data_IF_482830212421
#
_entry.id   IF_482830212421
#
_cell.length_a   1.000
_cell.length_b   1.000
_cell.length_c   1.000
_cell.angle_alpha   90.00
_cell.angle_beta   90.00
_cell.angle_gamma   90.00
#
_symmetry.space_group_name_H-M   'P 1'
#
loop_
_entity.id
_entity.type
_entity.pdbx_description
1 polymer ?
#
# COMPACT_ATOMS: atom_id res chain seq x y z
N UNK A 1 71.17 17.96 -79.70
CA UNK A 1 69.87 17.48 -80.26
C UNK A 1 69.85 15.87 -79.18
N UNK A 2 68.90 16.11 -78.74
CA UNK A 2 68.22 14.79 -78.04
C UNK A 2 67.12 14.30 -78.52
N UNK A 3 67.48 13.23 -79.61
CA UNK A 3 66.03 12.89 -80.00
C UNK A 3 65.31 12.00 -78.90
N UNK A 4 63.93 12.92 -78.84
CA UNK A 4 62.91 12.22 -77.83
C UNK A 4 62.58 11.26 -78.19
N UNK A 5 62.27 9.99 -77.70
CA UNK A 5 61.86 8.52 -78.26
C UNK A 5 60.46 8.56 -78.43
N UNK A 6 60.09 9.19 -79.15
CA UNK A 6 58.42 8.66 -79.64
C UNK A 6 57.78 7.41 -79.16
N UNK A 7 58.51 6.52 -79.00
CA UNK A 7 57.60 5.05 -78.63
C UNK A 7 57.28 5.06 -77.57
N UNK A 8 57.96 5.67 -76.71
CA UNK A 8 57.85 5.62 -75.20
C UNK A 8 56.72 6.25 -74.62
N UNK A 9 56.22 7.58 -75.87
CA UNK A 9 55.15 8.45 -75.51
C UNK A 9 53.37 7.47 -75.69
N UNK A 10 54.08 6.44 -76.98
CA UNK A 10 52.49 6.22 -77.20
C UNK A 10 52.60 4.59 -76.14
N UNK A 11 53.30 3.85 -75.83
CA UNK A 11 52.88 3.12 -74.77
C UNK A 11 53.01 3.30 -73.00
N UNK A 12 52.84 4.75 -72.64
CA UNK A 12 52.52 6.05 -71.60
C UNK A 12 50.81 6.12 -71.48
N UNK A 13 50.58 6.28 -73.18
CA UNK A 13 48.86 7.03 -73.20
C UNK A 13 47.94 5.88 -72.80
N UNK A 14 48.19 4.97 -73.48
CA UNK A 14 47.12 3.84 -73.47
C UNK A 14 47.17 2.92 -72.64
N UNK A 15 48.38 3.33 -71.45
CA UNK A 15 47.93 2.56 -70.12
C UNK A 15 47.53 3.69 -69.62
N UNK A 16 47.24 4.87 -69.39
CA UNK A 16 46.80 6.18 -68.72
C UNK A 16 45.37 5.81 -69.14
N UNK A 17 45.12 5.84 -70.57
CA UNK A 17 43.86 5.79 -71.02
C UNK A 17 42.89 4.57 -70.62
N UNK A 18 43.83 3.60 -70.17
CA UNK A 18 42.61 2.04 -69.56
C UNK A 18 42.85 2.24 -68.12
N UNK A 19 43.76 2.51 -67.46
CA UNK A 19 43.88 2.44 -66.12
C UNK A 19 43.64 3.42 -65.57
N UNK A 20 42.95 4.50 -65.63
CA UNK A 20 42.59 5.75 -65.03
C UNK A 20 40.56 5.43 -64.83
N UNK A 21 40.46 4.68 -66.21
CA UNK A 21 38.52 4.99 -66.10
C UNK A 21 38.56 3.47 -64.91
N UNK A 22 39.65 2.64 -65.40
CA UNK A 22 39.44 1.44 -64.15
C UNK A 22 39.37 1.79 -62.69
N UNK A 23 40.15 2.49 -62.26
CA UNK A 23 40.69 3.13 -61.13
C UNK A 23 39.99 3.76 -60.54
N UNK A 24 39.31 4.82 -61.40
CA UNK A 24 38.12 5.32 -60.96
C UNK A 24 36.87 4.46 -60.96
N UNK A 25 36.80 3.66 -61.48
CA UNK A 25 35.18 2.86 -61.65
C UNK A 25 35.26 2.25 -59.86
N UNK A 26 37.05 1.45 -59.73
CA UNK A 26 37.12 1.27 -57.92
C UNK A 26 37.00 1.50 -57.07
N UNK A 27 37.31 3.05 -57.45
CA UNK A 27 37.54 3.79 -56.65
C UNK A 27 35.68 4.47 -55.79
N UNK A 28 35.20 4.48 -56.88
CA UNK A 28 33.35 4.65 -57.05
C UNK A 28 32.57 3.98 -56.57
N UNK A 29 33.25 2.31 -56.93
CA UNK A 29 32.44 1.36 -56.22
C UNK A 29 33.26 1.06 -54.83
N UNK A 30 34.09 1.33 -53.93
CA UNK A 30 34.67 1.08 -52.70
C UNK A 30 33.05 2.34 -51.89
N UNK A 31 33.38 3.46 -52.53
CA UNK A 31 32.80 4.59 -51.95
C UNK A 31 31.33 4.61 -51.65
N UNK A 32 30.29 3.61 -53.06
CA UNK A 32 29.11 3.16 -53.36
C UNK A 32 29.05 1.97 -51.64
N UNK A 33 30.08 1.27 -51.53
CA UNK A 33 30.05 -0.02 -50.98
C UNK A 33 30.15 0.53 -49.78
N UNK A 34 30.63 1.37 -49.06
CA UNK A 34 31.00 1.74 -47.81
C UNK A 34 29.70 3.22 -47.48
N UNK A 35 29.12 3.44 -48.22
CA UNK A 35 27.94 4.62 -48.27
C UNK A 35 26.97 3.18 -47.71
N UNK A 36 26.60 2.66 -48.28
CA UNK A 36 25.45 1.22 -48.13
C UNK A 36 25.92 0.82 -46.59
N UNK A 37 27.25 0.86 -46.58
CA UNK A 37 27.04 0.11 -45.34
C UNK A 37 27.17 0.90 -43.75
N UNK A 38 27.42 1.99 -43.86
CA UNK A 38 27.05 2.99 -43.00
C UNK A 38 26.04 3.52 -42.60
N UNK A 39 25.15 3.78 -44.60
CA UNK A 39 23.71 3.41 -44.35
C UNK A 39 22.73 2.53 -43.66
N UNK A 40 23.52 1.34 -43.53
CA UNK A 40 22.93 -0.13 -42.70
C UNK A 40 22.97 0.18 -41.36
N UNK A 41 24.22 0.70 -40.93
CA UNK A 41 24.50 0.45 -39.19
C UNK A 41 24.08 1.72 -38.99
N UNK A 42 23.70 2.89 -39.50
CA UNK A 42 23.06 4.15 -39.13
C UNK A 42 21.37 3.61 -38.85
N UNK A 43 20.71 2.85 -39.85
CA UNK A 43 19.41 2.31 -39.64
C UNK A 43 19.84 1.23 -38.98
N UNK A 44 20.37 0.20 -37.98
CA UNK A 44 20.39 -0.36 -37.38
C UNK A 44 20.36 0.38 -35.47
N UNK A 45 20.99 1.25 -35.83
CA UNK A 45 21.52 2.49 -34.49
C UNK A 45 20.08 2.66 -34.36
N UNK A 46 19.26 3.39 -35.20
CA UNK A 46 18.01 3.93 -35.51
C UNK A 46 16.54 3.27 -34.79
N UNK A 47 16.73 1.98 -35.00
CA UNK A 47 15.74 1.46 -34.65
C UNK A 47 16.06 1.01 -33.33
N UNK A 48 17.56 0.48 -32.64
CA UNK A 48 17.83 0.29 -31.54
C UNK A 48 17.61 1.92 -30.47
N UNK A 49 17.27 2.79 -30.79
CA UNK A 49 17.31 4.25 -30.30
C UNK A 49 16.07 4.37 -30.19
N UNK A 50 15.23 3.78 -30.84
CA UNK A 50 13.37 3.80 -31.48
C UNK A 50 13.28 2.48 -30.04
N UNK A 51 13.49 1.38 -30.29
CA UNK A 51 13.37 0.71 -29.16
C UNK A 51 13.43 0.71 -27.57
N UNK A 52 14.41 1.53 -27.31
CA UNK A 52 15.10 2.42 -25.98
C UNK A 52 13.97 3.35 -25.85
N UNK A 53 13.55 4.17 -26.41
CA UNK A 53 12.78 5.06 -26.30
C UNK A 53 11.02 4.79 -26.00
N UNK A 54 11.54 3.52 -26.55
CA UNK A 54 9.04 2.62 -26.70
C UNK A 54 9.81 2.08 -24.99
N UNK A 55 10.95 1.80 -24.66
CA UNK A 55 10.58 0.99 -23.38
C UNK A 55 10.72 1.85 -22.38
N UNK A 56 11.37 3.13 -22.45
CA UNK A 56 11.74 3.98 -21.81
C UNK A 56 10.39 4.87 -21.41
N UNK A 57 9.70 5.15 -22.42
CA UNK A 57 7.95 5.95 -22.46
C UNK A 57 7.12 4.94 -21.20
N UNK A 58 7.05 3.15 -21.82
CA UNK A 58 6.54 2.42 -21.26
C UNK A 58 7.08 2.60 -19.75
N UNK A 59 8.20 2.38 -19.37
CA UNK A 59 8.56 2.65 -17.85
C UNK A 59 8.15 3.82 -16.93
N UNK A 60 8.06 4.82 -18.02
CA UNK A 60 7.27 6.40 -17.56
C UNK A 60 5.77 6.21 -17.41
N UNK A 61 5.41 5.49 -18.58
CA UNK A 61 3.99 5.28 -17.97
C UNK A 61 3.30 4.43 -16.98
N UNK A 62 4.07 3.36 -16.67
CA UNK A 62 4.04 2.68 -15.27
C UNK A 62 4.26 3.07 -14.32
N UNK A 63 4.99 3.83 -14.18
CA UNK A 63 5.43 4.74 -13.29
C UNK A 63 4.23 5.89 -12.63
N UNK A 64 4.05 6.52 -13.56
CA UNK A 64 2.41 7.60 -13.56
C UNK A 64 1.12 6.55 -13.21
N UNK A 65 0.83 5.22 -13.68
CA UNK A 65 0.05 4.82 -13.38
C UNK A 65 0.21 4.27 -11.94
N UNK A 66 1.01 4.11 -11.42
CA UNK A 66 1.39 3.95 -10.21
C UNK A 66 1.34 4.44 -8.91
N UNK A 67 1.55 6.29 -9.51
CA UNK A 67 1.78 7.09 -8.68
C UNK A 67 0.38 7.50 -8.74
N UNK A 68 -0.30 7.48 -9.48
CA UNK A 68 -1.61 7.89 -9.52
C UNK A 68 -2.84 6.92 -8.98
N UNK A 69 -2.53 5.54 -8.65
CA UNK A 69 -3.51 4.42 -8.46
C UNK A 69 -2.94 4.89 -6.63
N UNK A 70 -1.51 5.18 -5.96
CA UNK A 70 -1.27 5.14 -4.68
C UNK A 70 -1.59 6.45 -4.31
N UNK A 71 -1.94 7.47 -5.76
CA UNK A 71 -2.66 8.79 -4.99
C UNK A 71 -4.46 8.25 -4.29
N UNK A 72 -5.18 7.75 -5.65
CA UNK A 72 -5.98 6.90 -5.04
C UNK A 72 -6.49 6.29 -4.20
N UNK A 73 -5.45 5.34 -3.97
CA UNK A 73 -5.58 4.74 -2.42
C UNK A 73 -5.83 4.90 -1.46
N UNK A 74 -4.61 6.30 -1.08
CA UNK A 74 -4.51 7.24 -0.32
C UNK A 74 -6.05 8.34 0.28
N UNK A 75 -6.67 8.18 -0.72
CA UNK A 75 -7.74 9.44 -0.67
C UNK A 75 -9.01 8.83 -0.29
N UNK A 76 -9.18 7.27 -0.71
CA UNK A 76 -9.53 6.33 -0.60
C UNK A 76 -10.04 5.93 1.15
N UNK A 77 -8.63 5.30 1.30
CA UNK A 77 -8.28 5.20 2.39
C UNK A 77 -8.36 6.16 3.63
N UNK A 78 -8.14 7.22 3.23
CA UNK A 78 -9.16 8.63 4.58
C UNK A 78 -10.15 8.67 4.33
N UNK A 79 -11.10 8.30 3.60
CA UNK A 79 -12.33 8.39 3.14
C UNK A 79 -12.73 7.11 4.32
N UNK A 80 -12.13 5.59 4.11
CA UNK A 80 -12.73 4.86 5.06
C UNK A 80 -11.89 4.82 6.66
N UNK A 81 -10.93 5.32 6.86
CA UNK A 81 -10.49 5.93 8.24
C UNK A 81 -11.68 6.76 8.69
N UNK A 82 -12.19 7.93 8.05
CA UNK A 82 -13.21 9.04 8.72
C UNK A 82 -14.53 7.70 9.22
N UNK A 83 -15.04 7.13 7.97
CA UNK A 83 -15.84 6.45 8.42
C UNK A 83 -16.04 5.58 9.53
N UNK A 84 -15.02 4.98 9.76
CA UNK A 84 -14.76 4.05 10.64
C UNK A 84 -14.52 5.01 11.98
N UNK A 85 -13.34 5.62 11.94
CA UNK A 85 -13.46 6.47 13.21
C UNK A 85 -14.25 7.18 13.77
N UNK A 86 -15.46 7.65 13.04
CA UNK A 86 -16.56 8.69 13.30
C UNK A 86 -17.68 7.58 13.62
N UNK A 87 -17.77 5.96 13.52
CA UNK A 87 -18.18 4.98 13.78
C UNK A 87 -17.81 4.52 15.03
N UNK A 88 -16.68 4.63 15.56
CA UNK A 88 -16.23 4.06 16.60
C UNK A 88 -16.12 5.09 17.79
N UNK A 89 -16.47 6.47 17.45
CA UNK A 89 -16.35 7.64 18.63
C UNK A 89 -18.36 7.84 19.01
N UNK A 90 -18.84 7.41 18.11
CA UNK A 90 -20.00 7.84 18.55
C UNK A 90 -21.13 7.48 19.02
N UNK A 91 -20.72 6.29 20.26
CA UNK A 91 -21.01 5.43 20.74
C UNK A 91 -20.91 6.21 22.33
N UNK A 92 -19.88 6.91 22.25
CA UNK A 92 -19.00 7.60 23.60
C UNK A 92 -20.11 8.83 23.87
N UNK A 93 -20.43 9.29 22.49
CA UNK A 93 -21.27 10.17 22.43
C UNK A 93 -23.21 10.19 22.83
N UNK A 94 -23.04 8.78 21.76
CA UNK A 94 -25.05 8.72 22.72
C UNK A 94 -25.41 8.41 24.10
N UNK A 95 -24.54 7.89 24.92
CA UNK A 95 -24.91 7.85 26.27
C UNK A 95 -24.91 8.89 26.97
N UNK A 96 -24.45 10.05 26.23
CA UNK A 96 -24.82 12.16 26.81
C UNK A 96 -26.22 12.36 26.67
N UNK A 97 -27.43 12.47 27.41
CA UNK A 97 -28.64 13.06 26.70
C UNK A 97 -28.25 14.60 26.62
N UNK A 98 -26.82 14.80 27.29
CA UNK A 98 -27.11 16.91 26.77
C UNK A 98 -26.41 16.92 25.75
N UNK A 99 -25.69 15.54 25.24
CA UNK A 99 -25.00 16.08 23.47
C UNK A 99 -25.58 17.19 22.37
N UNK A 100 -24.80 17.63 22.05
CA UNK A 100 -25.65 18.76 20.83
C UNK A 100 -25.96 17.52 20.16
N UNK A 101 -26.66 17.69 18.66
CA UNK A 101 -26.24 17.11 17.68
C UNK A 101 -25.33 17.17 17.13
N UNK A 102 -25.06 16.03 16.48
CA UNK A 102 -23.87 16.24 15.81
C UNK A 102 -23.50 17.11 14.40
N UNK A 103 -22.71 18.34 14.40
CA UNK A 103 -22.35 18.91 12.84
C UNK A 103 -22.48 17.70 12.13
N UNK A 104 -23.18 17.59 10.81
CA UNK A 104 -23.17 16.68 9.33
C UNK A 104 -21.94 16.22 9.08
N UNK A 105 -21.06 16.59 9.14
CA UNK A 105 -19.60 16.43 8.85
C UNK A 105 -18.78 15.17 9.82
N UNK A 106 -19.73 15.44 10.87
CA UNK A 106 -19.40 14.19 11.88
C UNK A 106 -20.33 12.97 12.02
N UNK A 107 -21.70 13.17 11.04
CA UNK A 107 -22.34 12.04 10.99
C UNK A 107 -21.88 10.96 10.17
N UNK A 108 -21.82 9.61 11.01
CA UNK A 108 -20.92 8.53 10.47
C UNK A 108 -21.75 7.95 8.89
N UNK A 109 -23.41 8.08 8.86
CA UNK A 109 -24.10 7.74 8.14
C UNK A 109 -23.42 8.48 6.80
N UNK A 110 -23.21 9.84 7.10
CA UNK A 110 -22.67 10.70 5.45
C UNK A 110 -21.20 10.30 5.20
N UNK A 111 -20.65 9.95 6.26
CA UNK A 111 -18.78 9.18 5.94
C UNK A 111 -19.32 7.93 5.69
N UNK A 112 -20.09 7.08 5.56
CA UNK A 112 -20.10 5.85 4.97
C UNK A 112 -20.60 5.63 3.90
N UNK A 113 -21.33 6.79 3.47
CA UNK A 113 -22.12 6.78 2.11
C UNK A 113 -20.71 7.45 0.75
N UNK A 114 -19.80 8.31 1.79
CA UNK A 114 -19.07 9.08 0.84
C UNK A 114 -17.88 7.32 0.62
N UNK A 115 -17.56 6.98 1.81
CA UNK A 115 -16.63 5.61 1.76
C UNK A 115 -17.35 4.74 0.86
N UNK A 116 -18.64 4.26 0.58
CA UNK A 116 -18.95 3.14 -0.16
C UNK A 116 -19.22 4.06 -1.60
N UNK A 117 -19.16 4.72 -2.37
CA UNK A 117 -19.37 5.79 -3.37
C UNK A 117 -18.24 5.85 -3.61
N UNK A 118 -16.93 6.41 -3.10
CA UNK A 118 -15.97 6.13 -3.15
C UNK A 118 -15.21 4.61 -3.76
N UNK A 119 -14.86 3.87 -2.91
CA UNK A 119 -14.64 2.45 -3.06
C UNK A 119 -15.15 1.70 -3.84
N UNK A 120 -16.60 1.78 -4.39
CA UNK A 120 -17.41 1.27 -5.23
C UNK A 120 -16.88 1.06 -6.96
N UNK A 121 -16.96 2.82 -6.78
CA UNK A 121 -16.09 3.01 -8.11
C UNK A 121 -14.42 3.39 -8.20
N UNK A 122 -14.11 2.71 -7.00
CA UNK A 122 -12.54 2.31 -6.81
C UNK A 122 -11.58 1.91 -8.21
N UNK A 123 -10.56 2.42 -8.55
CA UNK A 123 -9.52 1.40 -9.65
C UNK A 123 -9.02 0.45 -8.88
N UNK A 124 -8.79 1.21 -7.50
CA UNK A 124 -7.35 0.43 -6.33
C UNK A 124 -7.71 -1.09 -6.33
N UNK A 125 -6.82 -1.98 -6.73
CA UNK A 125 -6.85 -2.98 -6.29
C UNK A 125 -7.51 -3.37 -4.33
N UNK A 126 -8.42 -4.42 -4.53
CA UNK A 126 -9.03 -4.64 -2.77
C UNK A 126 -9.71 -3.99 -2.43
N UNK A 127 -10.24 -2.69 -3.24
CA UNK A 127 -11.21 -1.34 -2.42
C UNK A 127 -12.66 -1.90 -2.19
N UNK A 128 -13.23 -3.45 -3.10
CA UNK A 128 -14.19 -3.54 -2.51
C UNK A 128 -14.16 -4.91 -1.30
N UNK A 129 -13.13 -5.19 -1.41
CA UNK A 129 -12.87 -6.21 -0.24
C UNK A 129 -12.79 -5.40 0.85
N UNK A 130 -11.78 -4.44 0.65
CA UNK A 130 -11.91 -3.80 2.16
C UNK A 130 -12.98 -2.71 2.61
N UNK A 131 -13.49 -2.30 1.51
CA UNK A 131 -15.22 -1.88 2.10
C UNK A 131 -16.18 -2.94 3.28
N UNK A 132 -15.95 -4.22 1.83
CA UNK A 132 -17.13 -5.48 2.68
C UNK A 132 -16.23 -5.62 3.91
N UNK A 133 -15.04 -5.97 4.31
CA UNK A 133 -14.47 -6.65 5.18
C UNK A 133 -14.67 -5.67 6.57
N UNK A 134 -14.74 -4.29 6.57
CA UNK A 134 -15.03 -3.22 7.56
C UNK A 134 -16.49 -2.74 7.35
N UNK A 135 -17.50 -2.93 6.88
CA UNK A 135 -18.81 -3.27 6.85
C UNK A 135 -18.89 -4.42 7.76
N UNK A 136 -18.26 -5.80 7.92
CA UNK A 136 -18.84 -6.69 8.58
C UNK A 136 -18.43 -6.36 9.92
N UNK A 137 -16.95 -5.79 9.99
CA UNK A 137 -16.46 -4.87 11.29
C UNK A 137 -16.87 -4.23 12.08
N UNK A 138 -17.99 -3.31 11.52
CA UNK A 138 -18.49 -2.41 12.12
C UNK A 138 -19.96 -2.99 12.56
N UNK A 139 -20.28 -3.40 12.21
CA UNK A 139 -21.90 -4.61 11.98
C UNK A 139 -21.54 -5.17 13.16
N UNK A 140 -20.79 -6.68 13.25
CA UNK A 140 -20.56 -7.30 14.14
C UNK A 140 -19.52 -6.96 15.75
N UNK A 141 -18.95 -5.78 15.15
CA UNK A 141 -18.15 -5.29 16.18
C UNK A 141 -18.81 -5.69 17.65
N UNK A 142 -19.75 -5.58 18.13
CA UNK A 142 -20.12 -6.08 19.51
C UNK A 142 -20.63 -7.56 19.44
N UNK A 143 -21.18 -8.06 18.72
CA UNK A 143 -21.33 -9.38 18.23
C UNK A 143 -20.10 -10.45 18.44
N UNK A 144 -20.02 -11.52 19.14
CA UNK A 144 -19.08 -12.45 19.54
C UNK A 144 -17.66 -12.21 20.14
N UNK A 145 -18.01 -11.13 21.08
CA UNK A 145 -16.82 -11.24 22.16
C UNK A 145 -17.30 -12.06 23.42
N UNK A 146 -16.32 -12.59 23.70
CA UNK A 146 -16.41 -13.39 24.62
C UNK A 146 -16.78 -12.54 25.65
N UNK A 147 -17.86 -13.88 26.24
CA UNK A 147 -18.51 -13.60 27.39
C UNK A 147 -18.09 -13.79 28.84
N UNK A 148 -18.18 -12.74 29.56
CA UNK A 148 -17.37 -12.14 30.91
C UNK A 148 -16.68 -13.84 31.78
N UNK A 149 -17.01 -15.24 30.96
CA UNK A 149 -16.94 -16.17 31.78
C UNK A 149 -16.07 -17.07 31.33
N UNK A 150 -15.63 -16.82 30.28
CA UNK A 150 -14.83 -17.13 29.27
C UNK A 150 -13.54 -16.94 29.13
N UNK A 151 -13.02 -15.31 30.10
CA UNK A 151 -12.14 -15.25 30.94
C UNK A 151 -11.05 -16.23 31.46
N UNK A 152 -10.27 -16.70 31.73
CA UNK A 152 -9.54 -17.43 32.36
C UNK A 152 -9.59 -16.40 34.32
N UNK A 153 -10.31 -17.62 34.83
CA UNK A 153 -10.92 -17.04 35.96
C UNK A 153 -9.77 -17.37 36.88
N UNK A 154 -8.93 -15.95 36.94
CA UNK A 154 -7.90 -16.74 38.08
C UNK A 154 -7.88 -15.11 39.13
N UNK A 155 -9.00 -14.58 38.75
CA UNK A 155 -9.09 -13.12 39.83
C UNK A 155 -10.37 -13.65 41.14
N UNK A 156 -11.01 -14.69 41.07
CA UNK A 156 -11.85 -14.97 42.24
C UNK A 156 -10.99 -14.99 43.35
N UNK A 157 -10.56 -14.29 44.00
CA UNK A 157 -9.73 -14.34 45.53
C UNK A 157 -9.80 -12.87 46.52
N UNK A 158 -9.94 -11.77 45.02
CA UNK A 158 -10.64 -10.42 45.47
C UNK A 158 -12.02 -9.74 44.97
N UNK A 159 -12.61 -9.09 45.40
CA UNK A 159 -13.59 -8.31 44.87
C UNK A 159 -14.24 -7.47 43.87
N UNK A 160 -12.93 -7.34 42.86
CA UNK A 160 -12.67 -6.64 41.98
C UNK A 160 -12.48 -7.45 40.91
N UNK A 161 -13.22 -8.58 40.74
CA UNK A 161 -13.37 -9.53 39.79
C UNK A 161 -14.56 -8.98 38.40
N UNK A 162 -15.13 -8.36 38.71
CA UNK A 162 -15.89 -7.53 37.78
C UNK A 162 -15.10 -6.77 36.87
N UNK A 163 -14.40 -5.63 37.63
CA UNK A 163 -13.74 -4.83 36.90
C UNK A 163 -12.61 -5.34 35.88
N UNK A 164 -12.09 -6.42 36.14
CA UNK A 164 -11.03 -7.20 35.36
C UNK A 164 -11.63 -7.56 33.57
N UNK A 165 -12.98 -8.54 34.28
CA UNK A 165 -13.36 -8.75 32.55
C UNK A 165 -14.07 -7.81 31.98
N UNK A 166 -14.50 -6.83 32.75
CA UNK A 166 -14.93 -5.79 31.82
C UNK A 166 -13.52 -5.02 31.28
N UNK A 167 -12.58 -5.03 31.97
CA UNK A 167 -11.52 -4.37 31.18
C UNK A 167 -11.23 -5.16 29.91
N UNK A 168 -10.99 -6.30 30.08
CA UNK A 168 -10.61 -7.49 29.27
C UNK A 168 -11.48 -7.16 27.58
N UNK A 169 -12.67 -7.26 27.99
CA UNK A 169 -13.75 -6.53 26.84
C UNK A 169 -13.35 -5.71 26.06
N UNK A 170 -12.95 -4.60 27.04
CA UNK A 170 -12.42 -3.20 26.39
C UNK A 170 -11.11 -3.01 25.62
N UNK A 171 -10.15 -3.80 25.84
CA UNK A 171 -9.32 -4.36 25.12
C UNK A 171 -9.68 -4.50 24.10
N UNK A 172 -10.26 -5.34 23.60
CA UNK A 172 -10.43 -6.64 23.12
C UNK A 172 -11.20 -5.77 21.99
N UNK A 173 -12.10 -4.84 22.59
CA UNK A 173 -12.90 -3.95 21.14
C UNK A 173 -11.96 -2.95 21.07
N UNK A 174 -10.84 -2.52 21.99
CA UNK A 174 -9.75 -1.28 21.09
C UNK A 174 -8.72 -1.84 20.10
N UNK A 175 -8.48 -3.17 20.61
CA UNK A 175 -8.03 -4.09 19.62
C UNK A 175 -8.13 -4.48 18.16
N UNK A 176 -9.31 -4.63 18.51
CA UNK A 176 -10.26 -4.88 16.86
C UNK A 176 -10.28 -3.55 16.06
N UNK A 177 -10.86 -2.39 16.78
CA UNK A 177 -10.43 -0.96 16.29
C UNK A 177 -9.33 -0.50 15.72
N UNK A 178 -8.46 -0.79 16.38
CA UNK A 178 -6.77 -0.62 15.89
C UNK A 178 -6.66 -1.56 14.90
N UNK A 179 -7.07 -3.13 14.69
CA UNK A 179 -6.86 -4.06 13.59
C UNK A 179 -7.38 -3.09 12.36
N UNK A 180 -8.68 -2.64 12.62
CA UNK A 180 -9.57 -2.31 11.18
C UNK A 180 -8.95 -0.98 10.77
N UNK A 181 -8.42 0.38 11.52
CA UNK A 181 -7.64 1.55 11.17
C UNK A 181 -6.38 1.09 10.96
N UNK A 182 -5.54 0.45 11.08
CA UNK A 182 -4.37 -0.42 10.75
C UNK A 182 -4.25 -1.11 9.22
N UNK A 183 -5.57 -1.72 8.96
CA UNK A 183 -5.42 -2.56 8.08
C UNK A 183 -5.95 -1.62 6.57
N UNK A 184 -6.77 -0.33 7.07
CA UNK A 184 -7.05 0.34 6.03
C UNK A 184 -5.57 1.77 6.02
N UNK A 185 -4.58 1.42 6.56
CA UNK A 185 -3.78 3.10 6.71
C UNK A 185 -2.49 1.61 5.79
N UNK A 186 -2.65 0.30 6.01
CA UNK A 186 -1.40 -0.11 4.86
C UNK A 186 -1.83 -0.53 4.41
N UNK A 187 -3.82 -0.77 3.52
CA UNK A 187 -3.74 -0.47 2.20
C UNK A 187 -3.89 0.83 1.54
N UNK A 188 -3.91 1.52 2.05
CA UNK A 188 -3.55 2.90 1.56
C UNK A 188 -2.57 3.17 1.18
N UNK A 189 -1.55 2.57 2.11
CA UNK A 189 0.34 2.70 1.48
C UNK A 189 0.55 2.13 0.47
N UNK A 190 0.37 0.69 0.37
CA UNK A 190 0.41 -0.30 -0.61
C UNK A 190 -0.69 -1.31 -0.56
N UNK A 191 -1.83 -1.39 -1.79
CA UNK A 191 -2.88 -2.10 -1.94
C UNK A 191 -2.43 -3.13 -2.80
N UNK A 192 -1.50 -2.94 -3.21
CA UNK A 192 -1.03 -4.41 -4.28
C UNK A 192 -0.50 -5.61 -3.07
N UNK A 193 0.11 -5.05 -2.33
CA UNK A 193 1.43 -5.91 -1.42
C UNK A 193 -0.46 -6.36 -0.34
N UNK A 194 -1.35 -5.45 -0.32
CA UNK A 194 -2.20 -5.26 1.22
C UNK A 194 -3.28 -6.79 0.64
N UNK A 195 -3.67 -6.42 -0.46
CA UNK A 195 -5.23 -6.68 -1.01
C UNK A 195 -5.18 -8.24 -0.92
N UNK A 196 -4.48 -9.12 -1.21
CA UNK A 196 -4.49 -10.99 -0.96
C UNK A 196 -4.66 -11.17 0.71
N UNK A 197 -4.29 -10.42 1.61
CA UNK A 197 -4.16 -10.33 3.00
C UNK A 197 -5.82 -9.62 3.15
N UNK A 198 -6.23 -8.96 2.64
CA UNK A 198 -7.50 -8.44 3.16
C UNK A 198 -8.32 -9.73 2.59
N UNK A 199 -8.44 -10.23 1.43
CA UNK A 199 -9.28 -10.84 0.74
C UNK A 199 -9.35 -12.21 1.61
N UNK A 200 -8.18 -13.02 1.88
CA UNK A 200 -8.15 -14.37 2.79
C UNK A 200 -8.76 -13.96 4.20
N UNK A 201 -8.62 -12.50 4.61
CA UNK A 201 -9.46 -11.95 5.83
C UNK A 201 -10.65 -12.29 5.79
N UNK A 202 -10.93 -11.65 4.53
CA UNK A 202 -12.97 -11.48 4.20
C UNK A 202 -13.32 -12.63 3.86
N UNK A 203 -12.70 -13.69 3.38
CA UNK A 203 -13.26 -15.03 3.04
C UNK A 203 -13.11 -15.94 4.36
N UNK A 204 -11.78 -15.05 5.28
CA UNK A 204 -12.51 -16.32 6.83
C UNK A 204 -13.32 -15.40 7.59
N UNK A 205 -13.81 -14.01 7.33
CA UNK A 205 -14.85 -13.27 8.26
C UNK A 205 -16.31 -14.19 7.45
N UNK A 206 -16.49 -14.69 6.30
CA UNK A 206 -17.43 -15.03 5.36
C UNK A 206 -17.64 -16.13 5.79
N UNK A 207 -16.40 -17.30 5.76
CA UNK A 207 -16.88 -18.59 5.66
C UNK A 207 -16.79 -19.11 7.21
N UNK A 208 -15.79 -18.19 7.85
CA UNK A 208 -15.43 -19.14 9.47
C UNK A 208 -15.62 -17.98 10.04
N UNK A 209 -16.94 -17.30 10.80
CA UNK A 209 -16.71 -16.10 11.26
C UNK A 209 -16.72 -16.56 12.65
N UNK A 210 -16.61 -17.13 13.14
CA UNK A 210 -16.27 -17.51 14.45
C UNK A 210 -14.97 -17.79 14.89
N UNK A 211 -14.04 -18.26 14.11
CA UNK A 211 -12.77 -17.65 14.03
C UNK A 211 -11.86 -16.48 13.47
N UNK A 212 -12.87 -15.87 13.10
CA UNK A 212 -12.59 -14.98 12.63
C UNK A 212 -12.68 -13.61 13.66
N UNK A 213 -13.76 -13.75 14.18
CA UNK A 213 -14.00 -13.09 15.52
C UNK A 213 -13.26 -13.74 16.71
N UNK A 214 -12.65 -14.74 17.03
CA UNK A 214 -12.10 -14.95 17.86
C UNK A 214 -11.18 -13.80 18.83
N UNK A 215 -11.21 -13.17 20.06
CA UNK A 215 -10.78 -12.08 20.55
C UNK A 215 -9.03 -12.76 20.60
N UNK A 216 -8.92 -14.29 20.75
CA UNK A 216 -7.49 -14.63 20.63
C UNK A 216 -6.56 -14.41 19.98
N UNK A 217 -7.17 -14.43 18.34
CA UNK A 217 -6.65 -14.05 17.37
C UNK A 217 -6.31 -12.58 17.48
N UNK A 218 -7.21 -11.58 18.15
CA UNK A 218 -6.89 -10.19 18.24
C UNK A 218 -6.19 -9.99 19.26
N UNK A 219 -5.10 -10.60 19.79
CA UNK A 219 -3.74 -10.38 20.88
C UNK A 219 -2.91 -10.86 20.02
N UNK A 220 -1.96 -10.01 19.90
CA UNK A 220 -0.11 -10.42 20.05
C UNK A 220 -0.33 -11.68 20.68
N UNK A 221 0.48 -13.09 20.44
CA UNK A 221 1.34 -13.83 21.43
C UNK A 221 1.40 -13.03 22.72
N UNK A 222 2.58 -12.17 22.92
CA UNK A 222 3.30 -11.62 23.33
C UNK A 222 2.29 -10.73 24.87
N UNK A 223 1.40 -10.28 24.26
CA UNK A 223 -0.09 -9.29 25.01
C UNK A 223 -0.75 -10.93 25.71
N UNK A 224 -0.75 -11.69 24.96
CA UNK A 224 -1.44 -13.11 25.50
C UNK A 224 -0.43 -13.50 26.93
N UNK A 225 0.39 -13.67 26.26
CA UNK A 225 1.50 -14.50 27.41
C UNK A 225 2.10 -13.51 28.19
N UNK A 226 2.45 -11.93 28.62
CA UNK A 226 2.34 -11.15 29.38
C UNK A 226 1.15 -11.02 30.58
N UNK A 227 0.25 -11.29 29.60
CA UNK A 227 -1.27 -11.30 30.03
C UNK A 227 -1.50 -13.05 31.20
N UNK A 228 -0.99 -13.95 30.63
CA UNK A 228 -0.76 -14.79 31.31
C UNK A 228 0.42 -14.64 32.39
N UNK A 229 1.23 -14.78 32.38
CA UNK A 229 2.76 -14.58 33.46
C UNK A 229 2.35 -13.21 34.32
N UNK A 230 2.01 -12.06 34.11
CA UNK A 230 1.36 -10.84 35.00
C UNK A 230 0.71 -11.41 36.41
N UNK A 231 -0.13 -12.57 35.90
CA UNK A 231 -1.24 -13.07 37.06
C UNK A 231 -0.74 -13.09 38.72
N UNK A 232 0.16 -13.06 38.92
CA UNK A 232 0.75 -13.41 40.38
C UNK A 232 1.77 -12.58 40.86
N UNK A 233 2.26 -10.72 39.88
CA UNK A 233 3.26 -10.16 40.73
C UNK A 233 2.41 -8.43 41.03
N UNK A 234 1.48 -7.99 40.51
CA UNK A 234 0.50 -6.89 40.90
C UNK A 234 0.23 -6.62 42.56
N UNK A 235 0.18 -7.89 43.38
CA UNK A 235 -0.29 -7.77 44.69
C UNK A 235 0.65 -7.92 45.70
N UNK A 236 1.87 -8.05 45.49
CA UNK A 236 2.86 -7.63 46.29
C UNK A 236 3.49 -5.99 46.34
N UNK A 237 3.59 -5.24 45.32
CA UNK A 237 4.31 -3.96 45.14
C UNK A 237 2.47 -3.31 45.58
N UNK A 238 3.10 -2.70 47.25
CA UNK A 238 1.76 -1.52 47.35
C UNK A 238 1.43 -0.20 46.40
N UNK A 239 0.64 -0.55 45.91
CA UNK A 239 0.20 0.76 45.37
C UNK A 239 0.22 1.46 46.51
N UNK A 240 0.82 2.32 46.55
CA UNK A 240 0.70 3.38 47.73
C UNK A 240 0.43 4.68 46.54
N UNK A 241 -1.10 4.48 46.67
CA UNK A 241 -1.73 5.96 45.93
C UNK A 241 -1.08 7.10 46.75
N UNK A 242 -0.94 7.45 46.31
CA UNK A 242 -0.22 8.91 46.52
C UNK A 242 -1.96 9.94 46.71
N UNK A 243 -2.61 10.00 47.74
CA UNK A 243 -3.55 10.88 48.12
C UNK A 243 -3.02 12.06 47.94
N UNK A 244 -2.94 13.17 47.19
CA UNK A 244 -2.58 14.25 47.34
C UNK A 244 -3.80 14.82 47.89
N UNK A 245 -3.88 14.98 49.21
CA UNK A 245 -5.16 15.77 50.00
C UNK A 245 -4.70 17.14 49.81
N UNK A 246 -5.76 17.89 48.80
CA UNK A 246 -5.62 19.13 48.93
C UNK A 246 -5.94 19.58 50.09
N UNK A 247 -5.52 19.94 50.83
CA UNK A 247 -5.68 21.25 52.35
C UNK A 247 -5.54 22.57 51.48
N UNK A 248 -7.09 22.86 51.47
CA UNK A 248 -7.19 24.28 51.36
C UNK A 248 -6.19 25.41 51.95
N UNK A 249 -6.23 26.67 51.69
CA UNK A 249 -5.63 27.14 53.03
C UNK A 249 -6.72 27.87 54.05
N UNK A 250 -6.75 27.33 55.09
CA UNK A 250 -7.49 28.15 56.27
C UNK A 250 -7.06 29.98 56.35
N UNK A 251 -7.34 30.74 55.90
CA UNK A 251 -8.10 32.29 56.38
C UNK A 251 -8.47 33.12 55.40
#
# INVERSE_FOLDING_TARGET
MRDIDWSEMGSYDWLAQVWIPVALGIVTAILAGVAVWTSHRASVLARKIESMRDADEKRRYAEQRSERLLTMSREEARAMLRWARLTFEIRGWMHDPRAPALPVERDPRVARIDAMTTLDQSLVPGARSLLRLTELELEHRHERMPKSEEFPDKRLTSGLGGTWKSNMRNEAFRWREHRTMERIRTWGLDPERSTPLIDDELALALNTPNVFWDYRHAFPDQVLAEWVEDAPKASSRGITVGVVVNEGPDD
#
